data_IF_838761760358
#
_entry.id   IF_838761760358
#
_cell.length_a   1.000
_cell.length_b   1.000
_cell.length_c   1.000
_cell.angle_alpha   90.00
_cell.angle_beta   90.00
_cell.angle_gamma   90.00
#
_symmetry.space_group_name_H-M   'P 1'
#
loop_
_entity.id
_entity.type
_entity.pdbx_description
1 polymer ?
#
# COMPACT_ATOMS: atom_id res chain seq x y z
N UNK A 1 -11.06 12.74 -8.83
CA UNK A 1 -12.42 11.76 -9.32
C UNK A 1 -11.39 10.71 -9.94
N UNK A 2 -10.65 9.28 -9.14
CA UNK A 2 -9.91 7.90 -10.31
C UNK A 2 -11.39 7.89 -11.18
N UNK A 3 -11.20 8.10 -12.57
CA UNK A 3 -11.65 7.43 -13.51
C UNK A 3 -11.45 6.16 -13.78
N UNK A 4 -11.74 5.35 -13.13
CA UNK A 4 -11.54 3.64 -13.53
C UNK A 4 -12.14 3.77 -15.13
N UNK A 5 -11.25 2.99 -15.86
CA UNK A 5 -11.58 3.36 -17.24
C UNK A 5 -11.47 1.51 -17.14
N UNK A 6 -13.44 1.71 -17.60
CA UNK A 6 -14.10 0.23 -17.38
C UNK A 6 -13.40 -0.92 -19.05
N UNK A 7 -12.46 -1.28 -19.30
CA UNK A 7 -11.92 -2.10 -20.18
C UNK A 7 -12.96 -3.62 -20.12
N UNK A 8 -12.59 -4.30 -21.15
CA UNK A 8 -13.45 -5.34 -21.50
C UNK A 8 -12.86 -6.39 -20.39
N UNK A 9 -11.49 -6.28 -20.48
CA UNK A 9 -10.85 -6.87 -19.62
C UNK A 9 -11.47 -6.48 -17.51
N UNK A 10 -11.44 -5.24 -17.25
CA UNK A 10 -11.67 -5.29 -16.05
C UNK A 10 -13.24 -5.80 -16.04
N UNK A 11 -14.20 -5.43 -16.97
CA UNK A 11 -15.61 -6.44 -16.26
C UNK A 11 -15.47 -7.47 -16.28
N UNK A 12 -14.06 -8.59 -17.05
CA UNK A 12 -14.24 -10.03 -16.82
C UNK A 12 -14.03 -10.24 -15.75
N UNK A 13 -12.38 -9.82 -15.10
CA UNK A 13 -12.17 -9.89 -14.11
C UNK A 13 -13.33 -9.76 -12.45
N UNK A 14 -13.82 -8.32 -12.78
CA UNK A 14 -14.75 -8.19 -12.09
C UNK A 14 -16.27 -9.08 -11.44
N UNK A 15 -16.36 -9.72 -13.15
CA UNK A 15 -17.47 -10.92 -12.96
C UNK A 15 -16.52 -12.19 -12.14
N UNK A 16 -15.67 -12.98 -12.64
CA UNK A 16 -14.81 -13.72 -12.34
C UNK A 16 -14.83 -13.71 -10.11
N UNK A 17 -14.48 -12.41 -10.32
CA UNK A 17 -14.30 -11.94 -8.16
C UNK A 17 -15.79 -11.79 -8.15
N UNK A 18 -16.58 -11.55 -8.59
CA UNK A 18 -17.71 -11.69 -8.15
C UNK A 18 -18.52 -13.29 -8.09
N UNK A 19 -18.38 -13.99 -8.86
CA UNK A 19 -18.07 -15.63 -8.97
C UNK A 19 -17.52 -16.09 -8.17
N UNK A 20 -16.82 -16.09 -7.65
CA UNK A 20 -15.92 -16.49 -6.31
C UNK A 20 -16.53 -15.70 -5.24
N UNK A 21 -17.05 -14.88 -4.80
CA UNK A 21 -17.59 -13.92 -3.79
C UNK A 21 -19.02 -14.80 -3.56
N UNK A 22 -19.94 -15.34 -4.60
CA UNK A 22 -21.08 -15.57 -4.96
C UNK A 22 -21.22 -17.08 -4.24
N UNK A 23 -20.54 -17.85 -4.69
CA UNK A 23 -19.97 -19.16 -4.96
C UNK A 23 -18.96 -19.09 -3.02
N UNK A 24 -18.71 -18.92 -2.71
CA UNK A 24 -18.09 -18.72 -1.05
C UNK A 24 -19.72 -18.50 -0.27
N UNK A 25 -19.85 -17.57 -0.44
CA UNK A 25 -21.58 -17.09 0.51
C UNK A 25 -22.19 -18.57 0.25
N UNK A 26 -22.16 -18.95 -0.60
CA UNK A 26 -23.39 -20.28 -0.80
C UNK A 26 -22.34 -21.32 -0.01
N UNK A 27 -21.02 -21.90 -0.28
CA UNK A 27 -20.67 -22.85 0.34
C UNK A 27 -20.88 -22.70 1.88
N UNK A 28 -21.09 -21.45 2.48
CA UNK A 28 -20.96 -20.91 3.75
C UNK A 28 -22.59 -21.55 3.71
N UNK A 29 -23.25 -21.30 3.43
CA UNK A 29 -25.04 -21.37 3.73
C UNK A 29 -24.98 -22.59 3.36
N UNK A 30 -24.68 -23.47 2.67
CA UNK A 30 -24.65 -24.99 2.46
C UNK A 30 -23.74 -25.48 3.78
N UNK A 31 -22.86 -25.02 3.81
CA UNK A 31 -22.19 -25.94 4.97
C UNK A 31 -23.10 -25.66 6.62
N UNK A 32 -23.56 -24.65 6.66
CA UNK A 32 -24.58 -24.02 7.61
C UNK A 32 -25.69 -25.27 8.10
N UNK A 33 -26.08 -25.04 6.51
CA UNK A 33 -27.79 -25.91 6.12
C UNK A 33 -27.59 -27.24 6.55
N UNK A 34 -26.09 -28.35 6.44
CA UNK A 34 -25.72 -29.24 6.57
C UNK A 34 -25.65 -29.57 7.87
N UNK A 35 -24.97 -28.79 8.70
CA UNK A 35 -24.66 -28.94 10.05
C UNK A 35 -25.86 -28.84 11.12
N UNK A 36 -27.35 -27.88 10.65
CA UNK A 36 -28.47 -28.32 10.88
C UNK A 36 -29.32 -28.97 11.02
N UNK A 37 -29.27 -29.87 9.57
CA UNK A 37 -29.53 -30.72 8.91
C UNK A 37 -29.55 -32.08 9.75
N UNK A 38 -28.33 -32.16 10.22
CA UNK A 38 -27.34 -33.30 10.87
C UNK A 38 -28.21 -33.62 12.44
N UNK A 39 -28.61 -35.00 12.50
CA UNK A 39 -29.80 -35.33 13.50
C UNK A 39 -29.24 -35.64 15.02
N UNK A 40 -27.95 -36.28 14.07
CA UNK A 40 -26.59 -37.33 15.10
C UNK A 40 -26.03 -36.17 16.48
N UNK A 41 -26.00 -34.50 15.72
CA UNK A 41 -24.93 -33.90 16.74
C UNK A 41 -26.45 -33.26 17.57
N UNK A 42 -25.71 -33.34 19.15
CA UNK A 42 -26.24 -32.06 19.92
C UNK A 42 -26.01 -30.43 19.69
N UNK A 43 -27.20 -29.86 20.13
CA UNK A 43 -27.09 -28.40 19.65
C UNK A 43 -25.87 -27.83 20.12
N UNK A 44 -24.97 -28.59 21.05
CA UNK A 44 -23.77 -28.05 21.63
C UNK A 44 -22.59 -28.42 20.61
N UNK A 45 -22.56 -29.65 20.38
CA UNK A 45 -22.17 -29.33 18.86
C UNK A 45 -21.89 -29.14 17.88
N UNK A 46 -23.12 -28.47 17.70
CA UNK A 46 -23.66 -27.96 16.37
C UNK A 46 -22.85 -26.22 16.66
N UNK A 47 -23.28 -25.80 17.87
CA UNK A 47 -22.77 -24.34 18.24
C UNK A 47 -20.75 -24.48 18.18
N UNK A 48 -20.18 -26.04 18.44
CA UNK A 48 -18.67 -25.64 18.72
C UNK A 48 -18.57 -25.87 17.51
N UNK A 49 -19.10 -26.73 16.47
CA UNK A 49 -18.81 -26.45 15.00
C UNK A 49 -18.98 -25.08 14.09
N UNK A 50 -20.00 -24.36 14.50
CA UNK A 50 -19.67 -22.79 13.90
C UNK A 50 -18.77 -21.99 14.80
N UNK A 51 -18.10 -22.08 15.73
CA UNK A 51 -17.23 -21.26 16.22
C UNK A 51 -16.03 -21.81 15.69
N UNK A 52 -15.64 -23.24 15.02
CA UNK A 52 -14.42 -23.34 14.89
C UNK A 52 -14.54 -22.89 13.21
N UNK A 53 -15.36 -22.80 12.49
CA UNK A 53 -15.60 -22.35 11.46
C UNK A 53 -15.58 -21.25 11.40
N UNK A 54 -15.64 -20.17 12.31
CA UNK A 54 -15.35 -18.64 12.38
C UNK A 54 -14.05 -18.46 12.36
N UNK A 55 -13.55 -19.27 13.72
CA UNK A 55 -12.44 -19.07 14.33
C UNK A 55 -11.04 -19.29 13.42
N UNK A 56 -11.47 -20.60 13.28
CA UNK A 56 -10.30 -21.00 12.36
C UNK A 56 -9.68 -20.35 11.09
N UNK A 57 -10.35 -19.27 10.44
CA UNK A 57 -9.76 -18.62 8.83
C UNK A 57 -9.22 -17.15 9.72
N UNK A 58 -9.73 -16.99 10.93
CA UNK A 58 -8.69 -16.13 11.83
C UNK A 58 -7.57 -15.95 12.64
N UNK A 59 -7.57 -16.79 12.76
CA UNK A 59 -6.42 -17.95 13.67
C UNK A 59 -5.41 -18.33 12.82
N UNK A 60 -5.72 -18.49 11.84
CA UNK A 60 -4.41 -18.73 10.16
C UNK A 60 -4.20 -16.93 9.70
N UNK A 61 -4.77 -15.95 9.99
CA UNK A 61 -4.16 -14.58 9.48
C UNK A 61 -3.52 -14.67 10.70
N UNK A 62 -3.98 -14.70 12.27
CA UNK A 62 -2.74 -14.32 13.50
C UNK A 62 -1.61 -14.66 13.20
N UNK A 63 -1.49 -15.82 13.10
CA UNK A 63 -0.66 -16.91 12.72
C UNK A 63 0.47 -16.73 11.75
N UNK A 64 -0.41 -16.10 10.38
CA UNK A 64 0.38 -15.53 9.65
C UNK A 64 1.15 -13.97 9.87
N UNK A 65 0.59 -13.56 10.49
CA UNK A 65 0.89 -12.15 10.89
C UNK A 65 2.23 -12.49 12.21
N UNK A 66 1.97 -13.46 12.62
CA UNK A 66 3.13 -13.59 13.99
C UNK A 66 3.99 -14.75 13.25
N UNK A 67 4.17 -15.06 12.53
CA UNK A 67 4.73 -15.72 11.49
C UNK A 67 5.79 -14.86 10.86
N UNK A 68 5.18 -13.85 10.19
CA UNK A 68 5.58 -12.86 9.39
C UNK A 68 6.57 -11.71 9.71
N UNK A 69 7.68 -11.64 9.01
CA UNK A 69 8.96 -10.74 9.48
C UNK A 69 8.15 -9.52 9.45
N UNK A 70 9.21 -8.53 10.32
CA UNK A 70 8.59 -7.02 10.42
C UNK A 70 8.85 -6.27 9.25
N UNK A 71 10.02 -7.01 8.55
CA UNK A 71 10.46 -5.61 7.42
C UNK A 71 11.16 -7.05 6.45
N UNK A 72 10.00 -7.15 5.17
CA UNK A 72 10.77 -7.82 4.40
C UNK A 72 11.82 -6.70 3.28
N UNK A 73 12.89 -7.65 2.19
CA UNK A 73 13.76 -6.87 1.77
C UNK A 73 12.86 -5.51 0.64
N UNK A 74 11.52 -6.09 0.52
CA UNK A 74 10.89 -5.32 -0.81
C UNK A 74 10.21 -4.36 0.09
N UNK A 75 10.23 -4.33 1.24
CA UNK A 75 9.89 -3.27 2.31
C UNK A 75 11.11 -1.64 2.71
N UNK A 76 12.01 -2.65 2.82
CA UNK A 76 13.47 -1.72 2.93
C UNK A 76 13.39 -0.95 1.32
N UNK A 77 13.50 -1.60 0.75
CA UNK A 77 13.65 -0.84 -1.29
C UNK A 77 12.64 0.12 -1.21
N UNK A 78 11.38 -0.40 -0.74
CA UNK A 78 10.08 0.60 -0.98
C UNK A 78 10.13 1.85 0.25
N UNK A 79 11.07 1.60 1.23
CA UNK A 79 10.78 2.99 2.43
C UNK A 79 12.72 3.54 1.51
N UNK A 80 13.17 3.22 1.30
CA UNK A 80 14.20 3.93 0.71
C UNK A 80 13.78 4.68 -0.62
N UNK A 81 13.09 4.21 -1.52
CA UNK A 81 12.79 4.81 -2.36
C UNK A 81 12.15 5.87 -2.58
N UNK A 82 11.19 5.97 -1.01
CA UNK A 82 10.32 6.94 -0.24
C UNK A 82 10.92 7.89 -0.37
N UNK A 83 12.19 7.49 0.79
CA UNK A 83 12.89 8.82 1.63
C UNK A 83 13.48 9.55 0.34
N UNK A 84 14.05 8.53 -1.01
CA UNK A 84 15.31 9.14 -1.94
C UNK A 84 13.63 10.07 -2.49
N UNK A 85 12.69 9.79 -3.07
CA UNK A 85 11.69 10.71 -3.32
C UNK A 85 11.53 12.10 -2.35
N UNK A 86 11.60 11.89 -1.09
CA UNK A 86 11.05 13.09 -0.10
C UNK A 86 12.34 13.72 0.05
N UNK A 87 13.59 12.68 -0.25
CA UNK A 87 14.98 14.18 -0.58
C UNK A 87 15.29 14.75 -1.54
N UNK A 88 14.66 14.17 -2.47
CA UNK A 88 14.74 14.94 -3.94
C UNK A 88 13.60 15.84 -3.85
N UNK A 89 12.50 15.66 -3.21
CA UNK A 89 11.47 17.08 -2.91
C UNK A 89 11.57 17.87 -1.76
N UNK A 90 12.63 17.59 -0.80
CA UNK A 90 13.18 18.90 0.30
C UNK A 90 14.27 19.18 -0.53
N UNK A 91 15.14 18.40 -1.07
CA UNK A 91 16.99 18.91 -1.76
C UNK A 91 16.84 19.51 -2.75
N UNK A 92 15.61 19.50 -3.05
CA UNK A 92 15.47 20.92 -4.45
C UNK A 92 15.09 21.96 -3.79
N UNK A 93 15.60 22.40 -2.19
CA UNK A 93 15.21 24.05 -1.56
C UNK A 93 16.08 24.73 -2.57
N UNK A 94 15.44 26.10 -2.90
CA UNK A 94 16.19 26.77 -3.99
C UNK A 94 16.84 27.35 -2.81
N UNK A 95 16.86 26.92 -1.64
CA UNK A 95 17.74 28.26 -0.53
C UNK A 95 19.04 27.10 -0.38
N UNK A 96 19.00 26.16 -0.59
CA UNK A 96 20.50 25.48 -0.98
C UNK A 96 21.62 25.51 -2.11
N UNK A 97 20.06 25.77 -3.51
CA UNK A 97 20.96 26.18 -4.50
C UNK A 97 21.36 27.35 -4.52
N UNK A 98 20.72 28.69 -3.92
CA UNK A 98 21.56 29.54 -3.59
C UNK A 98 22.72 29.86 -2.66
N UNK A 99 22.89 28.70 -1.91
CA UNK A 99 24.30 28.95 -0.92
C UNK A 99 24.68 28.68 -1.34
N UNK A 100 24.81 27.58 -2.53
CA UNK A 100 25.83 26.95 -3.26
C UNK A 100 26.17 27.90 -4.26
N UNK A 101 25.64 28.68 -5.02
CA UNK A 101 25.91 30.08 -5.38
C UNK A 101 26.79 30.98 -4.71
N UNK A 102 26.05 31.28 -3.87
CA UNK A 102 27.05 32.21 -2.62
C UNK A 102 28.23 31.41 -2.34
N UNK A 103 28.62 30.49 -2.53
CA UNK A 103 29.81 30.28 -2.12
C UNK A 103 30.96 30.07 -3.29
N UNK A 104 30.74 29.86 -4.69
CA UNK A 104 31.09 30.10 -5.71
C UNK A 104 31.57 31.19 -6.45
N UNK A 105 30.57 32.08 -6.02
CA UNK A 105 31.06 33.74 -5.74
C UNK A 105 32.09 34.33 -4.83
N UNK A 106 31.85 33.53 -3.30
CA UNK A 106 32.87 33.43 -2.92
C UNK A 106 34.57 33.08 -2.72
N UNK A 107 34.23 31.45 -3.37
CA UNK A 107 35.27 31.35 -4.43
C UNK A 107 36.02 32.08 -5.34
N UNK A 108 35.52 32.76 -5.76
CA UNK A 108 35.68 33.55 -7.10
C UNK A 108 35.46 32.85 -9.01
N UNK A 109 34.66 31.98 -8.87
CA UNK A 109 34.64 31.61 -10.06
C UNK A 109 33.49 31.48 -10.68
N UNK A 110 32.70 32.49 -9.93
CA UNK A 110 31.58 33.24 -10.51
C UNK A 110 31.36 34.66 -10.06
N UNK A 111 31.25 35.67 -10.93
CA UNK A 111 30.60 36.88 -10.79
C UNK A 111 29.38 37.28 -9.89
N UNK A 112 29.75 38.64 -9.22
CA UNK A 112 28.08 38.97 -8.60
C UNK A 112 27.48 39.38 -9.62
N UNK A 113 27.54 39.28 -11.02
CA UNK A 113 26.24 39.99 -11.63
C UNK A 113 25.83 38.23 -11.95
N UNK A 114 26.55 36.89 -12.22
CA UNK A 114 26.64 35.94 -12.26
C UNK A 114 25.61 35.32 -11.28
N UNK A 115 26.47 35.62 -10.39
CA UNK A 115 25.23 35.15 -9.24
C UNK A 115 23.71 35.28 -8.97
N UNK A 116 23.15 36.82 -9.20
CA UNK A 116 22.24 37.33 -9.22
C UNK A 116 21.30 36.75 -10.12
N UNK A 117 21.84 36.52 -11.23
CA UNK A 117 21.05 35.77 -12.67
C UNK A 117 20.41 34.62 -12.04
N UNK A 118 21.46 33.72 -12.03
CA UNK A 118 21.26 32.03 -11.30
C UNK A 118 20.56 32.24 -9.90
N UNK A 119 20.46 33.00 -9.13
CA UNK A 119 20.10 33.05 -7.70
C UNK A 119 18.36 33.70 -8.12
N UNK A 120 18.28 34.06 -9.21
CA UNK A 120 16.54 34.49 -9.84
C UNK A 120 16.25 33.29 -9.72
N UNK A 121 16.79 32.26 -11.28
CA UNK A 121 16.77 31.24 -11.63
C UNK A 121 16.27 30.83 -10.50
N UNK A 122 17.26 30.28 -9.56
CA UNK A 122 16.76 28.60 -8.83
C UNK A 122 15.83 29.32 -8.10
N UNK A 123 15.32 30.60 -7.37
CA UNK A 123 14.35 30.82 -6.72
C UNK A 123 12.47 31.12 -8.04
N UNK A 124 12.76 31.12 -8.99
CA UNK A 124 11.47 30.54 -9.97
C UNK A 124 11.73 29.23 -9.86
N UNK A 125 11.79 28.10 -10.00
CA UNK A 125 11.76 27.09 -10.05
C UNK A 125 11.29 26.34 -8.59
N UNK A 126 10.94 27.10 -7.98
CA UNK A 126 9.81 26.52 -6.50
C UNK A 126 8.33 27.42 -6.91
#
# INVERSE_FOLDING_TARGET
MLAYEWTFGSVLWAMVVFFFWFMLIWIFIGVFADLFRRNDLSGWAKAGWLLLIFVVPFLGVLIYLIARPKMTEQDKEMIAVVQERERRATGYSAADEVAKLAKLRDEGKITAEEYETMKQQAMMQV
#
